data_IF_894203553419
#
_entry.id   IF_894203553419
#
_cell.length_a   1.000
_cell.length_b   1.000
_cell.length_c   1.000
_cell.angle_alpha   90.00
_cell.angle_beta   90.00
_cell.angle_gamma   90.00
#
_symmetry.space_group_name_H-M   'P 1'
#
loop_
_entity.id
_entity.type
_entity.pdbx_description
1 polymer ?
#
# COMPACT_ATOMS: atom_id res chain seq x y z
N UNK A 1 15.32 59.13 8.21
CA UNK A 1 13.59 58.71 8.32
C UNK A 1 12.89 57.43 8.81
N UNK A 2 12.46 58.10 10.26
CA UNK A 2 11.05 59.04 11.12
C UNK A 2 10.29 58.64 10.40
N UNK A 3 9.09 58.32 11.19
CA UNK A 3 9.22 58.37 12.23
C UNK A 3 7.48 57.29 12.62
N UNK A 4 7.18 56.59 13.74
CA UNK A 4 6.47 57.06 15.17
C UNK A 4 4.64 56.82 14.11
N UNK A 5 3.90 56.30 15.02
CA UNK A 5 3.54 55.96 16.31
C UNK A 5 1.95 55.07 16.50
N UNK A 6 1.81 54.07 17.68
CA UNK A 6 1.02 53.91 18.41
C UNK A 6 -0.13 54.28 18.33
N UNK A 7 -1.32 53.06 19.51
CA UNK A 7 -1.45 52.25 20.52
C UNK A 7 -2.85 52.24 20.45
N UNK A 8 -3.74 51.57 21.43
CA UNK A 8 -4.05 51.23 22.17
C UNK A 8 -4.05 49.89 22.56
N UNK A 9 -4.32 49.67 24.17
CA UNK A 9 -5.24 48.48 25.25
C UNK A 9 -6.28 48.80 25.51
N UNK A 10 -7.35 47.94 25.79
CA UNK A 10 -7.95 48.32 26.50
C UNK A 10 -8.05 46.94 26.99
N UNK A 11 -7.92 46.44 28.74
CA UNK A 11 -8.08 45.56 29.53
C UNK A 11 -9.10 46.22 30.46
N UNK A 12 -10.32 45.45 30.50
CA UNK A 12 -11.26 45.92 31.98
C UNK A 12 -11.85 44.52 32.20
N UNK A 13 -11.69 44.23 33.69
CA UNK A 13 -11.83 43.13 34.66
C UNK A 13 -12.99 43.85 35.93
N UNK A 14 -14.11 43.07 35.92
CA UNK A 14 -14.65 43.46 37.32
C UNK A 14 -16.12 42.40 37.11
N UNK A 15 -16.32 41.57 37.68
CA UNK A 15 -16.39 41.22 39.43
C UNK A 15 -17.32 40.15 40.29
N UNK A 16 -17.25 39.72 41.07
CA UNK A 16 -18.36 38.83 41.78
C UNK A 16 -19.12 39.01 42.44
N UNK A 17 -20.50 37.89 42.64
CA UNK A 17 -21.47 38.11 43.17
C UNK A 17 -22.26 37.01 43.04
N UNK A 18 -22.41 35.86 43.75
CA UNK A 18 -22.76 35.20 44.77
C UNK A 18 -24.25 35.13 45.32
N UNK A 19 -25.07 33.76 44.96
CA UNK A 19 -25.75 33.19 46.14
C UNK A 19 -27.52 33.15 46.37
N UNK A 20 -27.61 32.42 46.92
CA UNK A 20 -29.10 31.83 46.77
C UNK A 20 -30.18 31.21 45.99
N UNK A 21 -30.76 30.30 46.27
CA UNK A 21 -30.91 29.27 47.28
C UNK A 21 -31.63 27.76 46.98
N UNK A 22 -31.47 26.62 47.48
CA UNK A 22 -32.69 25.48 47.93
C UNK A 22 -33.53 24.67 46.80
N UNK A 23 -33.39 23.58 46.31
CA UNK A 23 -34.50 22.95 47.99
C UNK A 23 -33.87 21.20 47.79
N UNK A 24 -33.47 20.88 49.07
CA UNK A 24 -33.37 19.46 49.27
C UNK A 24 -34.38 18.41 48.95
N UNK A 25 -34.23 17.29 48.40
CA UNK A 25 -34.67 15.79 49.12
C UNK A 25 -33.39 14.79 49.59
N UNK A 26 -33.22 14.68 50.87
CA UNK A 26 -32.39 13.76 51.44
C UNK A 26 -33.49 12.33 51.19
N UNK A 27 -32.65 11.22 50.71
CA UNK A 27 -32.92 9.97 51.33
C UNK A 27 -31.83 9.51 51.72
N UNK A 28 -31.08 9.33 53.19
CA UNK A 28 -30.31 7.91 53.45
C UNK A 28 -31.44 7.04 53.51
N UNK A 29 -31.15 5.48 52.92
CA UNK A 29 -30.47 4.50 54.01
C UNK A 29 -28.87 3.52 52.99
N UNK A 30 -28.49 3.57 54.39
CA UNK A 30 -26.86 2.84 54.30
C UNK A 30 -27.65 0.85 53.84
N UNK A 31 -26.85 0.57 53.49
CA UNK A 31 -25.92 -0.96 53.85
C UNK A 31 -24.65 -1.56 52.86
N UNK A 32 -24.10 -1.93 53.50
CA UNK A 32 -22.90 -2.49 52.12
C UNK A 32 -23.41 -3.72 51.94
N UNK A 33 -21.97 -4.29 50.82
CA UNK A 33 -22.05 -4.94 49.97
C UNK A 33 -20.64 -4.75 49.18
N UNK A 34 -19.50 -4.63 49.77
CA UNK A 34 -18.40 -4.58 49.30
C UNK A 34 -17.80 -5.89 48.08
N UNK A 35 -18.08 -5.41 46.64
CA UNK A 35 -17.47 -6.31 45.74
C UNK A 35 -16.19 -5.49 45.00
N UNK A 36 -15.39 -5.21 45.65
CA UNK A 36 -14.15 -4.68 44.69
C UNK A 36 -13.25 -5.95 44.28
N UNK A 37 -13.53 -6.20 43.40
CA UNK A 37 -12.46 -6.93 41.84
C UNK A 37 -13.21 -7.00 40.99
N UNK A 38 -13.24 -5.62 40.31
CA UNK A 38 -13.44 -5.53 38.68
C UNK A 38 -12.86 -4.47 38.08
N UNK A 39 -11.35 -4.93 38.15
CA UNK A 39 -10.13 -4.82 37.46
C UNK A 39 -10.17 -5.40 36.41
N UNK A 40 -10.72 -4.27 35.27
CA UNK A 40 -11.16 -4.91 33.99
C UNK A 40 -9.55 -4.95 33.53
N UNK A 41 -9.47 -6.49 33.19
CA UNK A 41 -8.03 -6.94 32.60
C UNK A 41 -8.28 -6.22 31.25
N UNK A 42 -7.41 -4.74 31.05
CA UNK A 42 -7.32 -4.16 29.86
C UNK A 42 -6.41 -5.64 29.02
N UNK A 43 -6.99 -5.96 27.92
CA UNK A 43 -6.58 -6.72 27.25
C UNK A 43 -5.86 -6.17 26.19
N UNK A 44 -3.95 -6.33 26.66
CA UNK A 44 -2.97 -5.90 26.07
C UNK A 44 -3.16 -6.15 24.36
N UNK A 45 -3.70 -5.20 23.91
CA UNK A 45 -3.39 -5.34 22.32
C UNK A 45 -2.28 -5.68 22.01
N UNK A 46 -2.26 -6.68 20.64
CA UNK A 46 -1.23 -6.79 20.24
C UNK A 46 -0.39 -6.15 19.57
N UNK A 47 1.40 -6.54 19.69
CA UNK A 47 1.30 -4.85 19.32
C UNK A 47 2.84 -5.18 18.22
N UNK A 48 2.19 -4.65 16.81
CA UNK A 48 2.55 -4.75 15.98
C UNK A 48 3.42 -3.89 14.67
N UNK A 49 4.60 -3.88 13.96
CA UNK A 49 5.18 -3.24 13.01
C UNK A 49 4.68 -3.40 11.46
N UNK A 50 5.17 -2.45 10.83
CA UNK A 50 5.00 -3.00 9.39
C UNK A 50 6.16 -2.59 8.83
N UNK A 51 7.48 -3.05 7.71
CA UNK A 51 7.82 -1.86 7.11
C UNK A 51 7.59 -2.29 5.72
N UNK A 52 7.57 -1.20 5.00
CA UNK A 52 7.14 -1.05 3.67
C UNK A 52 8.16 0.29 3.39
N UNK A 53 8.42 -0.01 1.93
CA UNK A 53 8.78 0.18 0.68
C UNK A 53 8.30 0.70 -0.68
N UNK A 54 6.56 0.72 -0.74
CA UNK A 54 6.24 0.76 -1.59
C UNK A 54 4.30 0.75 -1.53
N UNK A 55 4.00 2.17 -1.87
CA UNK A 55 2.73 1.80 -1.72
C UNK A 55 1.62 0.85 -1.93
N UNK A 56 2.00 -0.12 -2.54
CA UNK A 56 0.97 -1.48 -2.53
C UNK A 56 1.58 -2.17 -1.38
N UNK A 57 2.68 -2.46 -0.49
CA UNK A 57 3.13 -3.07 0.55
C UNK A 57 2.64 -2.18 1.81
N UNK A 58 2.28 -0.81 1.41
CA UNK A 58 1.17 0.13 2.93
C UNK A 58 -0.06 -0.23 2.69
N UNK A 59 -0.41 -0.10 1.79
CA UNK A 59 -2.06 -0.87 1.32
C UNK A 59 -2.14 -1.96 1.89
N UNK A 60 -1.09 -3.28 1.53
CA UNK A 60 -0.93 -4.51 1.78
C UNK A 60 -0.97 -4.54 3.62
N UNK A 61 -0.81 -3.85 4.24
CA UNK A 61 -0.18 -3.50 5.19
C UNK A 61 -1.26 -3.33 6.20
N UNK A 62 -2.35 -2.26 5.83
CA UNK A 62 -3.19 -1.58 6.40
C UNK A 62 -4.16 -2.39 6.17
N UNK A 63 -4.50 -3.59 5.09
CA UNK A 63 -5.58 -4.53 4.84
C UNK A 63 -5.28 -5.78 6.05
N UNK A 64 -4.24 -6.23 5.96
CA UNK A 64 -3.75 -7.52 6.70
C UNK A 64 -3.88 -7.58 7.83
N UNK A 65 -4.15 -5.62 8.75
CA UNK A 65 -3.68 -5.52 10.01
C UNK A 65 -5.34 -6.54 10.70
N UNK A 66 -5.28 -6.89 11.51
CA UNK A 66 -6.06 -7.50 12.64
C UNK A 66 -6.66 -5.90 13.31
N UNK A 67 -8.01 -6.12 13.88
CA UNK A 67 -8.50 -4.79 14.48
C UNK A 67 -8.39 -4.86 15.64
N UNK A 68 -7.54 -5.65 16.43
CA UNK A 68 -7.36 -6.13 17.59
C UNK A 68 -5.78 -6.06 18.27
N UNK A 69 -5.20 -5.09 17.18
CA UNK A 69 -3.51 -4.55 16.63
C UNK A 69 -3.57 -2.98 16.90
N UNK A 70 -2.45 -2.99 18.13
CA UNK A 70 -1.67 -1.63 17.77
C UNK A 70 -0.72 -1.83 16.60
N UNK A 71 -1.05 -1.39 15.45
CA UNK A 71 -0.01 -1.10 14.49
C UNK A 71 0.76 0.21 14.20
N UNK A 72 2.37 -0.37 13.97
CA UNK A 72 3.11 0.83 13.88
C UNK A 72 3.42 0.48 12.25
N UNK A 73 2.75 1.13 11.51
CA UNK A 73 3.60 1.39 9.89
C UNK A 73 5.04 2.17 9.60
N UNK A 74 6.25 1.45 9.19
CA UNK A 74 7.66 2.45 9.50
C UNK A 74 7.84 2.25 7.33
N UNK A 75 7.39 3.23 7.12
CA UNK A 75 7.25 3.91 5.56
C UNK A 75 8.50 4.07 5.53
N UNK A 76 9.47 3.97 3.94
CA UNK A 76 10.44 4.34 3.82
C UNK A 76 10.47 5.34 2.84
N UNK A 77 10.27 6.45 3.05
CA UNK A 77 10.23 7.54 2.58
C UNK A 77 10.94 7.93 1.16
N UNK A 78 12.25 7.44 1.83
CA UNK A 78 13.52 7.49 0.45
C UNK A 78 13.02 6.86 -0.68
N UNK A 79 12.32 5.73 -0.86
CA UNK A 79 11.76 4.79 -1.75
C UNK A 79 10.92 5.12 -2.83
N UNK A 80 11.48 4.63 -4.26
CA UNK A 80 10.74 5.24 -5.28
C UNK A 80 9.16 5.49 -5.48
N UNK A 81 8.72 6.52 -5.77
CA UNK A 81 6.80 6.98 -5.60
C UNK A 81 6.48 6.72 -4.26
N UNK A 82 7.28 6.52 -2.69
CA UNK A 82 6.78 6.35 -1.37
C UNK A 82 6.50 7.75 -1.15
N UNK A 83 7.51 8.66 -1.27
CA UNK A 83 7.11 10.16 -1.11
C UNK A 83 5.94 10.95 -1.28
N UNK A 84 5.83 11.22 -3.09
CA UNK A 84 4.39 11.57 -3.40
C UNK A 84 3.25 10.71 -2.64
N UNK A 85 3.15 9.59 -2.61
CA UNK A 85 2.19 8.60 -2.19
C UNK A 85 1.89 9.26 -0.44
N UNK A 86 3.00 9.18 0.13
CA UNK A 86 2.44 9.56 1.62
C UNK A 86 2.23 10.79 2.09
N UNK A 87 2.90 11.62 1.10
CA UNK A 87 2.00 13.23 1.02
C UNK A 87 1.02 13.34 0.09
N UNK A 88 0.19 12.53 -0.74
CA UNK A 88 -1.48 12.82 -1.10
C UNK A 88 -1.85 12.19 -0.26
N UNK A 89 -1.55 11.38 0.87
CA UNK A 89 -2.37 9.98 1.55
C UNK A 89 -2.56 10.92 2.92
N UNK A 90 -4.20 10.88 2.65
CA UNK A 90 -4.55 11.17 3.90
C UNK A 90 -4.92 10.38 5.43
N UNK A 91 -3.67 11.10 6.42
CA UNK A 91 -3.83 10.17 7.67
C UNK A 91 -5.01 9.94 8.34
N UNK A 92 -6.35 10.72 7.54
CA UNK A 92 -7.26 10.07 8.95
C UNK A 92 -7.93 9.14 7.98
N UNK A 93 -7.59 8.45 7.35
CA UNK A 93 -7.84 7.42 6.95
C UNK A 93 -7.50 6.09 7.35
N UNK A 94 -6.36 6.67 8.20
CA UNK A 94 -5.55 5.17 9.47
C UNK A 94 -7.18 5.11 10.21
N UNK A 95 -6.97 3.66 10.56
CA UNK A 95 -7.48 3.32 11.63
C UNK A 95 -7.27 3.65 12.64
N UNK A 96 -7.63 4.13 13.82
CA UNK A 96 -7.56 4.46 14.88
C UNK A 96 -6.53 3.95 16.14
N UNK A 97 -6.29 2.59 15.88
CA UNK A 97 -5.28 1.43 16.45
C UNK A 97 -3.63 1.84 15.55
N UNK A 98 -3.86 2.21 14.03
CA UNK A 98 -2.39 2.41 13.34
C UNK A 98 -1.86 3.92 13.21
N UNK A 99 -0.73 3.33 13.51
CA UNK A 99 0.30 4.84 13.64
C UNK A 99 1.51 4.68 11.92
N UNK A 100 1.83 5.97 11.42
CA UNK A 100 2.37 5.93 10.61
C UNK A 100 3.60 6.78 10.97
N UNK A 101 5.13 6.21 10.38
CA UNK A 101 6.28 6.81 10.96
C UNK A 101 6.92 6.48 9.26
N UNK A 102 7.56 7.43 8.44
CA UNK A 102 8.58 7.91 7.45
C UNK A 102 9.95 7.42 7.42
N UNK A 103 9.95 6.63 8.48
CA UNK A 103 11.74 6.35 8.31
C UNK A 103 12.35 4.92 7.80
N UNK A 104 11.34 3.91 7.51
CA UNK A 104 11.54 2.71 7.09
C UNK A 104 12.30 1.42 8.09
N UNK A 105 12.51 0.78 7.99
CA UNK A 105 13.12 -0.17 8.95
C UNK A 105 14.18 0.17 9.39
N UNK A 106 14.27 0.45 10.90
CA UNK A 106 15.73 0.80 11.68
C UNK A 106 16.07 -0.35 12.62
N UNK A 107 17.26 -0.40 12.61
CA UNK A 107 17.66 -1.88 13.75
C UNK A 107 17.04 -0.76 15.29
N UNK A 108 17.42 0.00 15.46
CA UNK A 108 17.34 0.70 16.87
C UNK A 108 16.10 -0.12 17.36
N UNK A 109 14.74 0.51 16.59
CA UNK A 109 13.14 -0.14 16.42
C UNK A 109 13.34 -1.64 17.40
N UNK A 110 13.46 -2.08 16.70
CA UNK A 110 13.34 -3.81 17.03
C UNK A 110 13.93 -4.33 18.46
N UNK A 111 15.53 -3.57 18.18
CA UNK A 111 16.69 -3.80 19.76
C UNK A 111 15.38 -3.53 20.82
N UNK A 112 14.80 -1.99 20.57
CA UNK A 112 14.51 -1.08 21.80
C UNK A 112 13.17 -1.92 22.43
N UNK A 113 12.57 -2.19 21.35
CA UNK A 113 11.09 -3.10 21.19
C UNK A 113 10.72 -4.17 20.77
N UNK A 114 10.25 -5.00 21.56
CA UNK A 114 9.40 -6.47 21.20
C UNK A 114 8.39 -5.73 20.63
N UNK A 115 8.25 -6.48 19.35
CA UNK A 115 6.93 -6.55 18.98
C UNK A 115 6.08 -8.20 19.29
N UNK A 116 4.55 -8.39 18.82
CA UNK A 116 4.47 -9.23 19.13
C UNK A 116 4.05 -10.08 17.44
N UNK A 117 4.22 -9.27 16.70
CA UNK A 117 4.36 -9.83 15.06
C UNK A 117 5.28 -8.55 14.05
N UNK A 118 5.57 -9.13 13.36
CA UNK A 118 6.28 -8.05 12.07
C UNK A 118 5.63 -7.98 10.75
N UNK A 119 5.41 -7.19 9.97
CA UNK A 119 4.77 -7.03 8.60
C UNK A 119 5.94 -7.08 7.56
N UNK A 120 6.09 -7.82 6.90
CA UNK A 120 7.54 -7.55 5.82
C UNK A 120 6.73 -7.41 4.45
N UNK A 121 7.19 -5.18 4.24
CA UNK A 121 6.75 -5.26 2.65
C UNK A 121 7.55 -6.04 1.48
N UNK A 122 8.63 -6.11 1.48
CA UNK A 122 10.04 -6.71 0.96
C UNK A 122 10.87 -7.29 1.49
N UNK A 123 10.67 -8.81 1.55
CA UNK A 123 11.58 -9.33 2.16
C UNK A 123 13.18 -9.53 1.88
N UNK A 124 13.79 -9.24 0.99
CA UNK A 124 14.77 -9.12 0.21
C UNK A 124 15.29 -7.44 0.28
N UNK A 125 15.06 -7.09 1.09
CA UNK A 125 15.11 -5.08 1.44
C UNK A 125 16.16 -5.35 2.49
N UNK A 126 17.28 -4.66 2.15
CA UNK A 126 18.44 -4.61 2.71
C UNK A 126 18.37 -4.19 4.45
N UNK A 127 17.39 -2.84 4.46
CA UNK A 127 17.27 -2.53 5.41
C UNK A 127 16.75 -3.19 6.48
N UNK A 128 15.55 -4.02 6.18
CA UNK A 128 15.34 -5.18 6.68
C UNK A 128 16.10 -6.13 7.09
N UNK A 129 16.63 -6.52 6.13
CA UNK A 129 17.55 -7.59 6.38
C UNK A 129 18.48 -7.05 8.21
N UNK A 130 19.38 -5.70 7.87
CA UNK A 130 20.16 -5.58 8.95
C UNK A 130 19.32 -5.14 10.06
N UNK A 131 18.32 -4.74 9.77
CA UNK A 131 17.07 -4.33 11.01
C UNK A 131 16.73 -6.16 11.81
N UNK A 132 16.44 -7.09 10.95
CA UNK A 132 15.84 -8.59 11.41
C UNK A 132 17.44 -9.36 12.08
N UNK A 133 18.67 -8.81 11.34
CA UNK A 133 19.70 -9.88 11.70
C UNK A 133 20.06 -9.34 13.02
N UNK A 134 20.17 -7.71 12.85
CA UNK A 134 20.82 -7.29 14.37
C UNK A 134 20.11 -7.33 15.45
N UNK A 135 18.29 -7.39 15.31
CA UNK A 135 17.48 -7.29 16.45
C UNK A 135 17.42 -9.05 17.29
N UNK A 136 17.40 -9.77 16.20
CA UNK A 136 17.29 -11.31 16.47
C UNK A 136 18.31 -12.13 16.52
N UNK A 137 19.54 -12.09 17.04
CA UNK A 137 20.62 -12.67 17.14
C UNK A 137 20.35 -12.75 18.40
N UNK A 138 19.92 -12.33 19.64
CA UNK A 138 19.60 -12.30 20.70
C UNK A 138 18.30 -12.88 21.18
N UNK A 139 17.85 -12.93 20.35
CA UNK A 139 16.17 -13.27 20.74
C UNK A 139 15.88 -14.15 19.53
N UNK A 140 14.34 -14.56 20.27
CA UNK A 140 13.57 -15.30 19.40
C UNK A 140 12.90 -13.89 18.50
N UNK A 141 12.36 -14.18 17.15
CA UNK A 141 11.86 -13.81 15.84
C UNK A 141 9.97 -13.98 16.26
N UNK A 142 9.39 -12.72 16.29
CA UNK A 142 8.00 -13.23 16.70
C UNK A 142 7.82 -13.85 15.71
N UNK A 143 6.17 -13.79 15.60
CA UNK A 143 5.32 -13.73 13.95
C UNK A 143 5.75 -13.49 13.09
N UNK A 144 6.01 -13.66 11.84
CA UNK A 144 5.94 -12.85 10.50
C UNK A 144 5.07 -12.84 9.29
N UNK A 145 4.33 -11.79 8.70
CA UNK A 145 3.49 -11.65 7.73
C UNK A 145 4.56 -11.18 6.76
N UNK A 146 4.53 -11.70 5.76
CA UNK A 146 4.56 -11.83 4.09
C UNK A 146 3.90 -10.45 3.48
N UNK A 147 4.07 -9.41 3.33
CA UNK A 147 2.63 -8.74 2.34
C UNK A 147 3.15 -8.70 0.86
N UNK A 148 2.40 -8.38 -0.12
CA UNK A 148 2.14 -7.95 -1.41
C UNK A 148 2.90 -6.83 -1.93
N UNK A 149 4.10 -6.70 -2.69
CA UNK A 149 5.18 -5.69 -3.52
C UNK A 149 4.66 -6.57 -4.67
N UNK A 150 3.56 -6.89 -5.53
CA UNK A 150 3.12 -7.26 -6.73
C UNK A 150 4.28 -8.56 -7.36
N UNK A 151 4.55 -8.81 -8.25
CA UNK A 151 5.19 -9.94 -9.12
C UNK A 151 6.60 -10.32 -8.11
N UNK A 152 7.00 -9.01 -7.34
CA UNK A 152 8.40 -9.65 -6.47
C UNK A 152 8.29 -10.24 -5.11
N UNK A 153 6.90 -9.91 -4.57
CA UNK A 153 6.55 -11.46 -3.68
C UNK A 153 6.82 -12.52 -3.94
N UNK A 154 6.34 -13.03 -5.54
CA UNK A 154 6.47 -14.27 -5.40
C UNK A 154 7.77 -15.04 -5.87
N UNK A 155 8.89 -14.22 -6.12
CA UNK A 155 10.05 -14.51 -6.23
C UNK A 155 11.06 -14.61 -5.29
N UNK A 156 10.30 -14.28 -3.98
CA UNK A 156 10.76 -14.36 -2.61
C UNK A 156 10.12 -15.44 -1.86
N UNK A 157 8.63 -15.67 -2.11
CA UNK A 157 7.94 -16.97 -1.78
C UNK A 157 8.79 -18.40 -2.22
N UNK A 158 9.04 -18.42 -3.53
CA UNK A 158 9.87 -19.74 -4.11
C UNK A 158 11.19 -19.57 -3.44
N UNK A 159 12.03 -18.51 -3.15
CA UNK A 159 13.18 -18.63 -2.14
C UNK A 159 12.60 -19.32 -1.39
N UNK A 160 12.41 -18.58 -0.45
CA UNK A 160 11.76 -19.26 1.25
C UNK A 160 10.71 -20.29 0.92
N UNK A 161 10.63 -21.25 -0.15
CA UNK A 161 9.76 -22.53 -0.22
C UNK A 161 10.80 -23.92 -0.70
N UNK A 162 12.12 -23.35 -1.37
CA UNK A 162 13.25 -23.36 -1.71
C UNK A 162 14.20 -24.25 -0.11
N UNK A 163 14.74 -25.67 -0.28
CA UNK A 163 16.06 -25.93 0.68
C UNK A 163 16.18 -24.99 1.35
N UNK A 164 17.25 -24.38 0.36
CA UNK A 164 18.06 -23.49 0.76
C UNK A 164 18.26 -22.28 0.16
N UNK A 165 19.02 -20.70 0.67
CA UNK A 165 19.35 -19.69 -0.69
C UNK A 165 18.75 -18.39 -0.08
N UNK A 166 19.66 -17.39 0.11
CA UNK A 166 19.91 -16.42 0.55
C UNK A 166 18.74 -15.66 -0.12
N UNK A 167 17.67 -14.36 0.92
CA UNK A 167 16.78 -13.70 0.12
C UNK A 167 17.46 -12.78 -1.01
N UNK A 168 17.72 -12.89 -2.24
CA UNK A 168 18.08 -11.78 -3.24
C UNK A 168 17.21 -11.93 -4.51
N UNK A 169 17.09 -10.18 -4.67
CA UNK A 169 15.77 -10.55 -5.76
C UNK A 169 16.56 -11.20 -7.14
N UNK A 170 15.74 -11.53 -7.99
CA UNK A 170 16.40 -12.70 -9.31
C UNK A 170 17.40 -12.06 -10.39
N UNK A 171 17.65 -10.18 -10.28
CA UNK A 171 18.37 -9.93 -11.07
C UNK A 171 19.40 -9.00 -10.38
N UNK A 172 19.57 -8.95 -8.75
CA UNK A 172 20.49 -8.16 -7.96
C UNK A 172 21.62 -9.21 -7.50
N UNK A 173 22.68 -8.52 -7.86
CA UNK A 173 23.86 -9.21 -6.96
C UNK A 173 24.48 -8.06 -6.00
N UNK A 174 24.44 -9.25 -4.86
CA UNK A 174 24.69 -8.22 -3.47
C UNK A 174 26.50 -9.24 -3.16
N UNK A 175 27.03 -8.01 -2.44
CA UNK A 175 28.39 -8.26 -1.57
C UNK A 175 28.21 -9.22 -1.17
N UNK A 176 29.33 -9.80 -0.70
CA UNK A 176 29.10 -11.00 0.32
C UNK A 176 28.98 -11.32 1.48
N UNK A 177 28.95 -9.94 2.16
CA UNK A 177 28.35 -9.22 3.71
C UNK A 177 27.08 -9.35 3.80
N UNK A 178 26.24 -9.15 2.91
CA UNK A 178 25.33 -8.95 2.29
C UNK A 178 23.98 -9.99 2.28
N UNK A 179 24.71 -10.76 1.33
CA UNK A 179 24.62 -12.21 0.90
C UNK A 179 24.62 -12.85 2.54
N UNK A 180 25.33 -13.20 2.90
CA UNK A 180 25.22 -13.94 4.45
C UNK A 180 24.19 -13.52 5.17
N UNK A 181 23.80 -12.18 4.89
CA UNK A 181 23.16 -11.62 6.14
C UNK A 181 21.70 -12.02 5.34
N UNK A 182 21.53 -11.97 4.41
CA UNK A 182 20.38 -12.12 3.44
C UNK A 182 19.83 -13.73 3.86
N UNK A 183 20.73 -14.62 3.81
CA UNK A 183 20.84 -16.12 4.23
C UNK A 183 20.40 -16.59 5.47
N UNK A 184 20.95 -15.36 6.39
CA UNK A 184 20.62 -15.53 8.03
C UNK A 184 19.11 -15.65 7.71
N UNK A 185 18.64 -14.05 6.92
CA UNK A 185 16.92 -13.77 7.39
C UNK A 185 16.28 -15.03 6.88
N UNK A 186 16.81 -15.53 5.66
CA UNK A 186 15.70 -16.50 4.79
C UNK A 186 15.90 -17.53 5.86
N UNK A 187 17.15 -18.28 6.67
CA UNK A 187 17.11 -19.40 7.16
C UNK A 187 15.82 -19.23 8.59
N UNK A 188 15.80 -17.65 9.12
CA UNK A 188 14.71 -17.75 10.37
C UNK A 188 13.64 -17.67 9.87
N UNK A 189 13.01 -17.15 9.12
CA UNK A 189 11.77 -17.00 8.37
C UNK A 189 11.42 -18.67 7.42
N UNK A 190 12.30 -19.08 6.87
CA UNK A 190 12.06 -20.97 6.91
C UNK A 190 11.70 -21.40 8.62
N UNK A 191 12.50 -21.23 9.16
CA UNK A 191 12.14 -21.71 10.54
C UNK A 191 11.05 -21.37 11.11
N UNK A 192 10.49 -20.08 11.15
CA UNK A 192 9.64 -19.28 11.28
C UNK A 192 7.68 -20.19 10.85
N UNK A 193 7.89 -20.56 9.98
CA UNK A 193 6.98 -21.39 8.48
C UNK A 193 7.18 -23.00 9.22
N UNK A 194 8.29 -23.42 9.85
CA UNK A 194 7.94 -24.90 10.28
C UNK A 194 7.19 -24.87 11.79
N UNK A 195 7.42 -23.88 12.44
CA UNK A 195 6.63 -23.55 13.88
C UNK A 195 5.40 -22.89 13.62
N UNK A 196 4.58 -22.64 12.21
CA UNK A 196 3.45 -22.10 11.82
C UNK A 196 3.86 -20.72 12.43
N UNK A 197 4.97 -19.72 12.40
CA UNK A 197 4.31 -18.73 12.89
C UNK A 197 4.95 -17.27 11.21
N UNK A 198 5.08 -18.09 10.22
CA UNK A 198 5.41 -17.75 8.92
C UNK A 198 3.85 -17.24 8.28
N UNK A 199 3.29 -16.11 8.05
CA UNK A 199 2.52 -15.69 7.41
C UNK A 199 2.71 -15.56 5.93
N UNK A 200 1.49 -15.36 5.48
CA UNK A 200 1.68 -14.49 3.65
C UNK A 200 0.43 -14.33 3.47
N UNK A 201 -0.15 -13.08 3.43
CA UNK A 201 -1.41 -12.22 2.98
C UNK A 201 -0.61 -11.68 1.57
N UNK A 202 -2.12 -11.70 0.61
CA UNK A 202 -2.21 -11.52 -0.59
C UNK A 202 -3.26 -11.40 -1.35
N UNK A 203 -2.95 -10.47 -2.39
CA UNK A 203 -4.62 -10.26 -3.37
C UNK A 203 -4.11 -11.52 -4.22
N UNK A 204 -2.89 -11.09 -4.79
CA UNK A 204 -2.38 -11.44 -6.20
C UNK A 204 -3.09 -13.12 -6.73
N UNK A 205 -3.12 -13.08 -7.56
CA UNK A 205 -3.61 -14.75 -7.74
C UNK A 205 -2.31 -16.13 -7.70
N UNK A 206 -2.60 -17.20 -6.46
CA UNK A 206 -1.28 -17.71 -6.70
C UNK A 206 -1.37 -18.92 -7.47
N UNK A 207 -0.42 -19.39 -7.88
CA UNK A 207 -0.36 -20.40 -8.93
C UNK A 207 -0.16 -22.03 -7.66
N UNK A 208 -0.94 -22.51 -8.24
CA UNK A 208 -1.52 -24.12 -7.43
C UNK A 208 0.14 -24.59 -6.95
N UNK A 209 1.29 -24.90 -7.28
CA UNK A 209 2.50 -25.47 -7.03
C UNK A 209 3.22 -24.29 -5.91
N UNK A 210 3.30 -22.87 -6.34
CA UNK A 210 4.09 -22.17 -5.15
C UNK A 210 2.68 -22.36 -4.01
N UNK A 211 1.49 -22.16 -4.38
CA UNK A 211 0.47 -22.43 -2.66
C UNK A 211 1.26 -23.94 -2.16
N UNK A 212 1.48 -24.95 -2.64
CA UNK A 212 1.28 -26.23 -2.22
C UNK A 212 2.62 -26.34 -1.26
N UNK A 213 3.66 -25.70 -2.19
CA UNK A 213 5.01 -25.57 -1.61
C UNK A 213 5.20 -24.76 -0.40
N UNK A 214 4.31 -23.91 -0.33
CA UNK A 214 4.51 -22.68 0.87
C UNK A 214 3.90 -23.19 1.71
N UNK A 215 2.67 -23.99 1.78
CA UNK A 215 2.01 -24.91 3.09
C UNK A 215 2.35 -25.77 3.31
N UNK A 216 3.28 -26.71 2.52
CA UNK A 216 3.90 -27.90 3.19
C UNK A 216 5.29 -27.32 3.95
N UNK A 217 5.76 -25.94 3.35
CA UNK A 217 6.92 -25.50 4.72
C UNK A 217 6.53 -24.89 6.05
N UNK A 218 5.14 -25.17 6.46
CA UNK A 218 4.20 -25.04 7.58
C UNK A 218 3.96 -23.22 7.63
N UNK A 219 4.09 -22.58 7.05
CA UNK A 219 3.53 -21.49 6.65
C UNK A 219 1.77 -21.27 6.46
N UNK A 220 1.42 -20.39 6.63
CA UNK A 220 -0.04 -20.00 6.56
C UNK A 220 -0.40 -18.69 5.06
N UNK A 221 -1.51 -18.63 4.16
CA UNK A 221 -1.56 -18.24 3.64
C UNK A 221 -3.13 -17.28 3.67
N UNK A 222 -3.72 -16.24 3.87
CA UNK A 222 -4.70 -15.39 3.52
C UNK A 222 -4.74 -14.92 2.54
N UNK A 223 -5.64 -14.68 2.16
CA UNK A 223 -6.33 -14.01 0.89
C UNK A 223 -7.14 -13.03 1.09
N UNK A 224 -6.76 -12.06 0.86
CA UNK A 224 -7.52 -10.53 1.05
C UNK A 224 -8.09 -10.09 -0.38
N UNK A 225 -8.79 -9.17 -0.51
CA UNK A 225 -9.53 -8.49 -1.62
C UNK A 225 -9.31 -6.88 -1.54
N UNK A 226 -8.79 -6.59 -0.32
CA UNK A 226 -8.78 -5.12 -0.48
C UNK A 226 -10.18 -4.18 0.34
N UNK A 227 -10.90 -5.20 0.80
CA UNK A 227 -12.37 -5.12 1.55
C UNK A 227 -12.04 -3.89 2.37
N UNK A 228 -11.13 -3.40 3.36
CA UNK A 228 -10.75 -2.14 4.08
C UNK A 228 -10.48 -0.98 3.26
N UNK A 229 -9.68 -1.34 2.09
CA UNK A 229 -9.43 -0.20 1.20
C UNK A 229 -10.26 0.66 0.40
N UNK A 230 -11.31 -0.13 -0.33
CA UNK A 230 -12.80 -0.29 -0.44
C UNK A 230 -13.62 0.55 0.31
N UNK A 231 -13.49 0.33 1.02
CA UNK A 231 -14.41 1.18 2.28
C UNK A 231 -13.67 3.08 1.56
N UNK A 232 -12.38 3.30 1.50
CA UNK A 232 -11.51 4.44 1.66
C UNK A 232 -12.32 5.37 0.63
N UNK A 233 -12.63 6.44 1.21
CA UNK A 233 -13.01 7.60 0.08
C UNK A 233 -12.13 8.65 -0.92
N UNK A 234 -11.67 7.43 -1.50
CA UNK A 234 -10.40 7.76 -1.92
C UNK A 234 -11.04 7.89 -3.92
N UNK A 235 -11.71 7.74 -4.28
CA UNK A 235 -13.12 7.68 -5.58
C UNK A 235 -12.55 8.84 -5.85
N UNK A 236 -13.12 9.91 -4.70
CA UNK A 236 -13.41 11.37 -4.94
C UNK A 236 -14.87 11.24 -5.81
N UNK A 237 -15.14 13.07 -5.02
CA UNK A 237 -16.48 12.94 -5.12
C UNK A 237 -17.41 13.43 -6.83
N UNK A 238 -16.17 12.99 -7.50
CA UNK A 238 -16.85 13.82 -8.95
C UNK A 238 -17.05 12.03 -9.90
N UNK A 239 -17.80 12.08 -10.87
CA UNK A 239 -17.89 10.97 -12.09
C UNK A 239 -16.93 10.38 -12.56
N UNK A 240 -16.70 9.42 -12.28
CA UNK A 240 -15.56 8.40 -13.04
C UNK A 240 -15.88 7.64 -14.58
N UNK A 241 -16.66 8.29 -15.24
CA UNK A 241 -16.95 7.79 -16.39
C UNK A 241 -16.23 7.57 -17.30
N UNK A 242 -15.82 6.03 -17.71
CA UNK A 242 -14.50 5.82 -19.17
C UNK A 242 -13.50 5.93 -18.34
N UNK A 243 -13.37 5.24 -17.05
CA UNK A 243 -11.46 5.59 -16.23
C UNK A 243 -10.39 5.02 -17.51
N UNK A 244 -9.90 6.30 -17.95
CA UNK A 244 -8.73 5.34 -18.81
C UNK A 244 -7.04 5.58 -17.80
N UNK A 245 -6.30 4.84 -17.82
CA UNK A 245 -5.27 4.74 -17.16
C UNK A 245 -3.87 4.84 -18.01
N UNK A 246 -3.45 5.87 -17.92
CA UNK A 246 -2.31 6.86 -18.23
C UNK A 246 -0.86 5.96 -18.34
N UNK A 247 0.00 6.15 -19.67
CA UNK A 247 1.24 5.17 -20.07
C UNK A 247 2.53 6.04 -19.84
N UNK A 248 3.36 5.33 -19.18
CA UNK A 248 4.65 6.19 -19.42
C UNK A 248 5.46 5.82 -20.66
N UNK A 249 4.93 4.92 -21.73
CA UNK A 249 5.86 4.30 -22.86
C UNK A 249 5.84 5.53 -23.99
N UNK A 250 4.80 6.62 -24.41
CA UNK A 250 5.28 7.30 -25.02
C UNK A 250 6.19 8.30 -24.91
N UNK A 251 6.11 8.99 -23.19
CA UNK A 251 6.60 9.70 -22.45
C UNK A 251 8.43 9.51 -22.42
N UNK A 252 8.24 7.64 -22.53
CA UNK A 252 9.72 7.43 -22.25
C UNK A 252 10.15 6.57 -23.75
N UNK A 253 9.49 7.53 -24.61
CA UNK A 253 9.89 7.13 -25.98
C UNK A 253 9.65 5.90 -26.42
N UNK A 254 9.32 4.81 -26.05
CA UNK A 254 8.53 3.23 -26.50
C UNK A 254 7.91 2.97 -27.17
N UNK A 255 7.22 4.04 -26.99
CA UNK A 255 5.90 3.80 -28.40
C UNK A 255 5.77 5.08 -29.23
N UNK A 256 5.48 5.32 -30.58
CA UNK A 256 4.74 6.38 -30.71
C UNK A 256 4.11 7.56 -30.37
N UNK A 257 3.71 8.52 -30.13
CA UNK A 257 3.32 9.69 -29.48
C UNK A 257 2.06 9.64 -30.03
N UNK A 258 2.03 9.93 -31.43
CA UNK A 258 0.69 10.12 -31.78
C UNK A 258 0.08 9.08 -32.28
N UNK A 259 0.64 7.97 -32.19
CA UNK A 259 -0.38 6.77 -32.18
C UNK A 259 -0.97 6.81 -30.83
N UNK A 260 0.18 6.81 -29.61
CA UNK A 260 -0.53 6.45 -28.21
C UNK A 260 -2.08 8.00 -27.84
N UNK A 261 -1.63 9.09 -28.44
CA UNK A 261 -2.45 10.16 -28.77
C UNK A 261 -3.97 9.85 -29.36
N UNK A 262 -3.73 8.74 -30.30
CA UNK A 262 -5.03 8.65 -31.61
C UNK A 262 -5.78 7.59 -30.27
N UNK A 263 -5.02 6.79 -29.74
CA UNK A 263 -5.81 4.93 -29.17
C UNK A 263 -6.81 5.68 -28.25
N UNK A 264 -5.96 6.97 -27.34
CA UNK A 264 -6.50 8.04 -26.26
C UNK A 264 -8.33 8.78 -27.34
N UNK A 265 -8.06 9.31 -28.31
CA UNK A 265 -9.36 9.72 -29.08
C UNK A 265 -10.35 8.76 -29.70
N UNK A 266 -9.74 7.83 -29.70
CA UNK A 266 -10.63 6.47 -30.29
C UNK A 266 -11.57 6.10 -29.45
N UNK A 267 -11.08 6.24 -27.90
CA UNK A 267 -12.00 5.82 -27.16
C UNK A 267 -12.78 7.33 -26.40
N UNK A 268 -12.73 8.07 -26.58
CA UNK A 268 -13.15 9.25 -26.64
C UNK A 268 -14.52 9.29 -27.74
N UNK A 269 -13.78 9.13 -28.75
CA UNK A 269 -14.80 9.01 -29.80
C UNK A 269 -16.32 7.78 -29.34
N UNK A 270 -15.32 6.34 -29.38
CA UNK A 270 -16.35 5.41 -29.15
C UNK A 270 -17.52 5.32 -27.89
N UNK A 271 -16.92 6.24 -26.75
CA UNK A 271 -17.61 6.14 -25.30
C UNK A 271 -17.97 7.63 -24.78
N UNK A 272 -17.30 8.52 -25.42
CA UNK A 272 -18.15 10.00 -25.06
C UNK A 272 -17.02 10.37 -24.16
N UNK A 273 -17.86 10.54 -22.98
CA UNK A 273 -16.73 11.51 -21.57
C UNK A 273 -15.70 10.45 -21.20
N UNK A 274 -14.21 10.45 -20.70
CA UNK A 274 -13.63 10.09 -20.49
C UNK A 274 -13.05 10.50 -18.83
N UNK A 275 -12.41 9.76 -18.04
CA UNK A 275 -11.73 10.25 -16.86
C UNK A 275 -10.93 9.76 -17.17
N UNK A 276 -9.36 10.57 -17.21
CA UNK A 276 -7.68 10.22 -17.44
C UNK A 276 -7.17 10.30 -16.52
N UNK A 277 -6.78 9.59 -16.18
CA UNK A 277 -5.86 9.29 -15.21
C UNK A 277 -4.30 9.01 -15.35
N UNK A 278 -3.42 10.41 -15.70
CA UNK A 278 -2.03 10.07 -16.00
C UNK A 278 -1.24 9.57 -15.28
N UNK A 279 -0.07 9.01 -16.41
CA UNK A 279 0.76 8.66 -15.23
C UNK A 279 2.01 9.77 -15.34
N UNK A 280 2.52 9.28 -14.14
CA UNK A 280 3.44 10.85 -13.42
C UNK A 280 4.40 10.73 -14.20
N UNK A 281 4.79 10.41 -15.40
CA UNK A 281 6.07 10.42 -16.52
C UNK A 281 5.34 11.00 -17.77
N UNK A 282 3.92 11.36 -18.06
CA UNK A 282 3.25 12.44 -18.59
C UNK A 282 3.28 13.41 -18.74
N UNK A 283 4.13 13.62 -20.07
CA UNK A 283 4.63 15.55 -20.18
C UNK A 283 3.23 16.25 -20.08
N UNK A 284 3.57 17.68 -19.56
CA UNK A 284 2.49 18.57 -19.64
C UNK A 284 1.49 19.05 -20.71
N UNK A 285 2.32 19.06 -21.75
CA UNK A 285 2.46 19.58 -23.28
C UNK A 285 1.18 18.14 -23.82
N UNK A 286 1.66 17.23 -23.26
CA UNK A 286 0.89 16.11 -24.16
C UNK A 286 -0.81 16.09 -22.66
N UNK A 287 -0.47 16.21 -21.57
CA UNK A 287 -1.59 16.54 -20.57
C UNK A 287 -2.51 17.92 -21.14
N UNK A 288 -1.85 18.86 -21.23
CA UNK A 288 -2.58 20.06 -21.38
C UNK A 288 -3.03 20.30 -22.96
N UNK A 289 -2.99 19.15 -23.71
CA UNK A 289 -3.28 18.41 -25.37
C UNK A 289 -4.55 17.98 -25.33
N UNK A 290 -4.37 16.69 -24.62
CA UNK A 290 -5.12 16.07 -24.55
C UNK A 290 -6.78 16.91 -23.53
N UNK A 291 -6.20 17.91 -22.46
CA UNK A 291 -7.11 18.69 -21.82
C UNK A 291 -8.11 19.78 -22.42
N UNK A 292 -7.68 19.79 -23.90
CA UNK A 292 -8.11 20.75 -24.79
C UNK A 292 -9.53 20.07 -25.23
N UNK A 293 -9.61 19.41 -25.57
CA UNK A 293 -10.95 17.79 -25.78
C UNK A 293 -12.07 18.13 -24.03
N UNK A 294 -12.80 18.93 -23.89
CA UNK A 294 -13.66 19.03 -22.94
C UNK A 294 -14.62 17.75 -22.34
N UNK A 295 -14.76 16.51 -23.39
CA UNK A 295 -15.08 15.62 -22.81
C UNK A 295 -14.00 14.90 -21.94
N UNK A 296 -12.55 15.34 -21.98
CA UNK A 296 -11.53 14.84 -21.02
C UNK A 296 -11.70 15.44 -19.92
N UNK A 297 -12.08 14.47 -18.37
CA UNK A 297 -11.52 14.84 -17.39
C UNK A 297 -9.60 14.25 -16.73
N UNK A 298 -8.64 15.19 -16.59
CA UNK A 298 -7.78 14.91 -16.02
C UNK A 298 -8.07 14.87 -14.78
N UNK A 299 -7.88 13.93 -13.87
CA UNK A 299 -7.65 13.48 -12.63
C UNK A 299 -5.81 13.48 -12.16
N UNK A 300 -4.84 14.16 -11.53
CA UNK A 300 -3.74 13.93 -10.98
C UNK A 300 -4.04 14.33 -9.42
N UNK A 301 -4.41 13.28 -8.59
CA UNK A 301 -4.47 13.08 -6.99
C UNK A 301 -3.19 12.69 -6.25
N UNK A 302 -1.68 12.63 -7.07
CA UNK A 302 -0.78 11.86 -6.19
C UNK A 302 -0.75 10.46 -5.31
N UNK A 303 -1.68 10.04 -5.52
CA UNK A 303 -2.53 8.72 -5.14
C UNK A 303 -2.30 7.67 -6.20
N UNK A 304 -1.57 6.59 -5.86
CA UNK A 304 -1.37 5.36 -6.44
C UNK A 304 -2.78 5.33 -7.66
N UNK A 305 -2.78 4.51 -8.75
CA UNK A 305 -4.22 4.15 -9.39
C UNK A 305 -5.17 3.32 -8.59
N UNK A 306 -4.07 2.27 -8.16
CA UNK A 306 -4.95 1.03 -7.38
C UNK A 306 -6.04 2.25 -6.19
N UNK A 307 -5.37 2.94 -5.34
CA UNK A 307 -6.49 3.59 -4.76
C UNK A 307 -7.37 4.30 -5.11
N UNK A 308 -7.67 4.58 -6.28
CA UNK A 308 -7.78 6.04 -7.23
C UNK A 308 -9.24 5.23 -7.70
N UNK A 309 -9.04 4.10 -8.20
CA UNK A 309 -9.80 2.85 -8.60
C UNK A 309 -10.72 1.78 -8.29
N UNK A 310 -9.41 1.65 -6.40
CA UNK A 310 -10.42 0.04 -5.89
C UNK A 310 -11.90 0.64 -5.81
N UNK A 311 -12.68 1.67 -5.43
CA UNK A 311 -14.14 1.86 -5.37
C UNK A 311 -15.05 2.27 -6.70
N UNK A 312 -14.29 2.21 -7.74
CA UNK A 312 -15.15 2.04 -8.65
C UNK A 312 -16.19 1.15 -8.80
N UNK A 313 -17.60 1.72 -8.88
CA UNK A 313 -18.83 1.12 -9.17
C UNK A 313 -18.52 -0.68 -9.73
N UNK A 314 -19.36 -1.60 -9.22
CA UNK A 314 -19.53 -2.91 -9.95
C UNK A 314 -19.75 -2.51 -11.64
N UNK A 315 -18.88 -3.54 -12.38
CA UNK A 315 -19.28 -3.60 -13.64
C UNK A 315 -18.90 -2.48 -14.93
N UNK A 316 -17.55 -1.50 -14.04
CA UNK A 316 -17.20 -0.31 -14.65
C UNK A 316 -16.25 -0.76 -15.45
N UNK A 317 -15.86 -0.30 -16.13
CA UNK A 317 -14.76 -1.04 -17.39
C UNK A 317 -13.39 0.12 -17.60
N UNK A 318 -12.68 -0.27 -17.10
CA UNK A 318 -11.48 0.70 -16.89
C UNK A 318 -10.41 0.42 -18.75
N UNK A 319 -10.00 1.39 -18.93
CA UNK A 319 -8.92 1.31 -19.98
C UNK A 319 -7.98 0.88 -20.23
N UNK A 320 -6.44 0.54 -20.52
CA UNK A 320 -5.62 0.69 -20.16
C UNK A 320 -4.77 -0.14 -21.48
N UNK A 321 -3.37 0.83 -21.83
CA UNK A 321 -2.32 -0.59 -22.29
C UNK A 321 -1.79 -1.29 -21.08
N UNK A 322 -1.13 -2.13 -21.56
CA UNK A 322 -0.70 -3.15 -20.56
C UNK A 322 0.29 -2.36 -19.66
N UNK A 323 0.15 -2.54 -18.77
CA UNK A 323 0.73 -1.82 -17.16
C UNK A 323 0.57 -2.80 -16.13
N UNK A 324 1.08 -2.93 -14.89
CA UNK A 324 1.59 -3.56 -13.89
C UNK A 324 0.14 -2.82 -13.08
N UNK A 325 0.05 -1.64 -13.06
CA UNK A 325 -1.46 -0.95 -12.72
C UNK A 325 -2.45 -1.84 -12.95
N UNK A 326 -2.65 -1.79 -14.37
CA UNK A 326 -3.63 -2.91 -14.69
C UNK A 326 -4.18 -4.08 -13.82
N UNK A 327 -2.82 -4.60 -14.18
CA UNK A 327 -2.61 -6.18 -13.53
C UNK A 327 -2.99 -6.01 -11.93
N UNK A 328 -2.61 -5.45 -11.63
CA UNK A 328 -2.95 -5.10 -10.03
C UNK A 328 -4.39 -4.72 -9.37
N UNK A 329 -5.28 -3.71 -10.33
CA UNK A 329 -6.30 -3.24 -10.23
C UNK A 329 -7.24 -4.55 -10.44
N UNK A 330 -6.66 -5.30 -11.55
CA UNK A 330 -7.73 -6.68 -11.81
C UNK A 330 -8.04 -7.68 -10.37
N UNK A 331 -6.96 -7.53 -9.35
CA UNK A 331 -6.39 -8.32 -8.22
C UNK A 331 -7.42 -7.60 -7.26
N UNK A 332 -7.20 -6.11 -6.96
CA UNK A 332 -7.98 -5.12 -5.99
C UNK A 332 -8.82 -4.81 -6.08
N UNK A 333 -10.12 -4.77 -7.25
CA UNK A 333 -10.99 -4.85 -7.78
C UNK A 333 -11.65 -5.70 -8.65
N UNK A 334 -12.05 -7.10 -8.35
CA UNK A 334 -12.56 -7.74 -9.71
C UNK A 334 -13.60 -8.06 -9.82
N UNK A 335 -14.71 -6.87 -9.65
CA UNK A 335 -15.58 -6.52 -9.88
C UNK A 335 -15.72 -5.70 -10.93
N UNK A 336 -14.73 -4.94 -11.48
CA UNK A 336 -14.25 -4.28 -12.93
C UNK A 336 -13.78 -5.01 -14.22
N UNK A 337 -14.01 -4.68 -15.43
CA UNK A 337 -13.66 -5.06 -16.29
C UNK A 337 -12.35 -3.96 -16.54
N UNK A 338 -11.60 -4.59 -16.69
CA UNK A 338 -9.80 -4.17 -17.63
C UNK A 338 -9.59 -4.62 -18.41
N UNK A 339 -9.99 -3.64 -19.90
CA UNK A 339 -10.18 -3.58 -21.31
C UNK A 339 -8.67 -3.22 -21.58
N UNK A 340 -8.05 -3.88 -21.69
CA UNK A 340 -6.09 -3.65 -22.09
C UNK A 340 -6.13 -3.70 -23.63
N UNK A 341 -5.95 -2.84 -23.86
CA UNK A 341 -5.73 -2.77 -25.39
C UNK A 341 -4.03 -3.28 -25.53
N UNK A 342 -3.94 -4.33 -26.32
CA UNK A 342 -2.62 -4.65 -26.92
C UNK A 342 -1.79 -3.49 -27.41
N UNK A 343 -0.78 -3.49 -27.35
CA UNK A 343 0.46 -2.53 -28.65
C UNK A 343 0.52 -3.13 -29.62
N UNK A 344 0.27 -2.71 -30.47
CA UNK A 344 0.45 -2.80 -32.13
C UNK A 344 1.93 -2.59 -32.61
N UNK A 345 2.72 -3.80 -33.05
CA UNK A 345 4.36 -3.83 -33.79
C UNK A 345 4.61 -2.87 -34.14
N UNK A 346 3.49 -1.46 -34.56
CA UNK A 346 3.61 -0.58 -35.96
C UNK A 346 3.89 1.00 -35.05
N UNK A 347 3.49 0.63 -32.99
CA UNK A 347 3.38 1.73 -32.59
C UNK A 347 5.43 1.65 -31.24
N UNK A 348 5.54 0.44 -31.71
CA UNK A 348 7.12 0.82 -31.08
C UNK A 348 8.45 1.36 -32.08
N UNK A 349 8.90 2.37 -30.44
CA UNK A 349 10.03 2.84 -31.62
C UNK A 349 11.02 2.31 -30.78
N UNK A 350 12.29 2.27 -32.24
CA UNK A 350 13.67 1.93 -31.60
C UNK A 350 13.90 0.76 -31.11
N UNK A 351 14.55 0.53 -30.56
CA UNK A 351 15.10 -1.27 -30.24
C UNK A 351 14.96 -1.33 -28.54
N UNK A 352 13.08 -0.84 -28.62
CA UNK A 352 12.85 -1.60 -27.33
C UNK A 352 12.93 -3.43 -27.42
N UNK A 353 13.17 -3.74 -26.33
CA UNK A 353 14.03 -5.18 -26.70
C UNK A 353 12.71 -5.93 -26.75
N UNK A 354 12.75 -6.71 -27.38
CA UNK A 354 11.73 -7.80 -27.70
C UNK A 354 11.36 -8.62 -26.12
N UNK A 355 11.85 -8.65 -25.84
CA UNK A 355 11.70 -9.27 -24.00
C UNK A 355 10.70 -8.83 -23.45
N UNK A 356 10.88 -7.19 -23.41
CA UNK A 356 9.87 -6.13 -22.80
C UNK A 356 8.54 -6.58 -23.86
N UNK A 357 8.29 -6.46 -25.24
CA UNK A 357 7.52 -5.97 -25.95
C UNK A 357 7.01 -7.44 -25.78
N UNK A 358 7.25 -8.88 -25.45
CA UNK A 358 6.36 -10.12 -25.19
C UNK A 358 6.29 -10.07 -24.36
N UNK A 359 6.95 -9.43 -22.81
CA UNK A 359 6.48 -9.53 -21.21
C UNK A 359 5.31 -8.20 -21.24
N UNK A 360 5.15 -7.41 -21.45
CA UNK A 360 4.11 -6.58 -21.28
C UNK A 360 2.30 -6.58 -21.79
N UNK A 361 2.94 -7.28 -23.79
CA UNK A 361 1.59 -8.04 -23.98
C UNK A 361 0.90 -9.38 -23.13
N UNK A 362 2.30 -10.09 -22.65
CA UNK A 362 1.54 -11.06 -22.11
C UNK A 362 0.98 -11.50 -20.58
N UNK A 363 1.40 -9.52 -20.68
CA UNK A 363 0.35 -9.15 -19.06
C UNK A 363 -0.78 -9.12 -19.56
N UNK A 364 -1.61 -8.55 -20.53
CA UNK A 364 -3.16 -8.52 -21.44
C UNK A 364 -3.44 -10.31 -21.25
N UNK A 365 -3.09 -10.89 -21.61
CA UNK A 365 -3.40 -12.16 -21.87
C UNK A 365 -3.84 -13.17 -20.34
N UNK A 366 -3.93 -12.87 -19.56
CA UNK A 366 -3.56 -13.50 -18.23
C UNK A 366 -4.54 -13.03 -17.58
N UNK A 367 -5.72 -12.26 -17.77
CA UNK A 367 -6.66 -12.82 -16.49
C UNK A 367 -7.60 -13.73 -16.91
N UNK A 368 -7.50 -14.98 -16.69
CA UNK A 368 -8.28 -15.92 -16.68
C UNK A 368 -8.25 -16.85 -15.46
N UNK A 369 -9.40 -17.18 -15.18
CA UNK A 369 -10.06 -18.00 -14.17
C UNK A 369 -9.31 -19.23 -13.58
N UNK A 370 -9.24 -19.28 -12.80
CA UNK A 370 -9.17 -20.60 -12.31
C UNK A 370 -8.88 -20.60 -10.21
N UNK A 371 -10.28 -20.99 -9.53
CA UNK A 371 -11.32 -21.33 -8.72
C UNK A 371 -10.07 -21.94 -7.65
#
# INVERSE_FOLDING_TARGET
>A
MAELLMAEKTKSNSKKAKKSSDTAVKNETAENGADKNGAGKKSTRMTSVAFVESPLQFLSALESHEPTEDLLIRARASAKGMTSFLDAFDPAWLPTNVRLERDGAKPGLLRKTAFDRIYLGDTCSGQVHKSLALAYLERRMPEVVILDDGLATYSAIEILTAKRGPLVRPRQKLKASRTVMAAHVADRLRHLATVGKLRWHTALPVAKPLRKAFLKSGGEITRHRFEHLQTLPTGGSHPRDNPVIGSSLAADGLIDAFAYRAWVDDIIETHGSITYYPHRRETEEFLADLGRDKRVRIKNLGLPIELRLINLPPDSTIRSLPSTAAVSLAVLNPDVTIDVTEIPAKWWTGASPDSLRKSLNAQSVKADDDS
#
